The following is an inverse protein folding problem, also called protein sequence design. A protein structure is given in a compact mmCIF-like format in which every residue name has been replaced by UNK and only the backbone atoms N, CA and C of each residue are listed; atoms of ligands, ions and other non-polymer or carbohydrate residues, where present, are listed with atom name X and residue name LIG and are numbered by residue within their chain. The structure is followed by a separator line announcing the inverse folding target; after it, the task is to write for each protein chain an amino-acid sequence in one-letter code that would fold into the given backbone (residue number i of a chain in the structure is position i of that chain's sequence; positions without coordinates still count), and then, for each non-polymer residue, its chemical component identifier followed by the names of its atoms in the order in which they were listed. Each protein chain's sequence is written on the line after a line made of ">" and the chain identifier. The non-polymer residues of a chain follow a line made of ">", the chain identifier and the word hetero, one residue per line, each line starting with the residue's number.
data_IF_469053463559
#
_entry.id   IF_469053463559
#
_cell.length_a   1.000
_cell.length_b   1.000
_cell.length_c   1.000
_cell.angle_alpha   90.00
_cell.angle_beta   90.00
_cell.angle_gamma   90.00
#
_symmetry.space_group_name_H-M   'P 1'
#
loop_
_entity.id
_entity.type
_entity.pdbx_description
1 polymer ?
#
# COMPACT_ATOMS: atom_id res chain seq x y z
N UNK A 1 27.74 -10.89 -14.63
CA UNK A 1 26.77 -10.31 -15.31
C UNK A 1 25.94 -11.29 -16.16
N UNK A 2 24.72 -11.45 -16.19
CA UNK A 2 23.92 -12.15 -16.66
C UNK A 2 23.07 -11.27 -18.19
N UNK A 3 22.57 -12.48 -19.06
CA UNK A 3 22.54 -11.88 -20.32
C UNK A 3 20.72 -12.25 -20.43
N UNK A 4 19.77 -11.48 -20.33
CA UNK A 4 18.30 -11.78 -20.40
C UNK A 4 17.79 -12.13 -21.68
N UNK A 5 18.10 -13.12 -22.40
CA UNK A 5 17.21 -13.45 -24.01
C UNK A 5 15.99 -12.91 -24.06
N UNK A 6 15.00 -12.15 -22.60
CA UNK A 6 14.02 -11.67 -23.35
C UNK A 6 13.71 -10.49 -23.80
N UNK A 7 14.83 -9.86 -23.01
CA UNK A 7 14.86 -8.25 -22.93
C UNK A 7 15.89 -7.63 -23.81
N UNK A 8 17.22 -8.77 -24.11
CA UNK A 8 18.11 -8.13 -24.57
C UNK A 8 18.95 -7.25 -23.72
N UNK A 9 19.04 -7.37 -22.52
CA UNK A 9 19.64 -6.76 -21.53
C UNK A 9 21.17 -7.07 -20.95
N UNK A 10 21.99 -6.68 -20.68
CA UNK A 10 23.18 -6.83 -19.72
C UNK A 10 22.66 -6.38 -18.09
N UNK A 11 22.47 -7.54 -17.36
CA UNK A 11 22.16 -7.50 -15.89
C UNK A 11 23.63 -7.61 -15.27
N UNK A 12 24.47 -6.56 -14.31
CA UNK A 12 25.41 -6.65 -13.60
C UNK A 12 24.81 -7.37 -12.42
N UNK A 13 25.06 -8.38 -12.22
CA UNK A 13 24.63 -9.22 -10.86
C UNK A 13 25.29 -9.06 -9.89
N UNK A 14 26.75 -8.99 -9.87
CA UNK A 14 27.66 -8.80 -8.80
C UNK A 14 28.47 -7.92 -9.24
N UNK A 15 29.36 -7.31 -8.11
CA UNK A 15 30.28 -6.64 -7.83
C UNK A 15 30.88 -5.42 -7.04
N UNK A 16 31.56 -4.84 -6.87
CA UNK A 16 31.57 -3.90 -5.73
C UNK A 16 30.41 -2.87 -5.66
N UNK A 17 29.66 -2.82 -4.55
CA UNK A 17 28.61 -2.19 -3.80
C UNK A 17 28.70 -1.09 -3.58
N UNK A 18 29.98 -0.99 -2.57
CA UNK A 18 30.29 0.08 -2.05
C UNK A 18 32.54 0.49 -1.78
N UNK A 19 32.43 1.40 -1.77
CA UNK A 19 34.29 1.11 -2.12
C UNK A 19 34.28 2.65 -1.05
N UNK A 20 35.15 2.28 -0.46
CA UNK A 20 36.16 3.53 0.65
C UNK A 20 37.56 3.11 1.05
N UNK A 21 38.50 4.40 1.08
CA UNK A 21 39.60 4.74 1.87
C UNK A 21 39.45 5.25 2.95
N UNK A 22 40.05 5.09 3.77
CA UNK A 22 40.03 5.95 5.34
C UNK A 22 41.65 6.17 5.28
N UNK A 23 41.68 7.17 5.71
CA UNK A 23 43.14 7.59 6.37
C UNK A 23 42.93 8.10 7.80
N UNK A 24 43.37 7.68 8.87
CA UNK A 24 43.65 7.57 10.48
C UNK A 24 44.74 8.29 10.67
N UNK A 25 44.57 9.63 11.02
CA UNK A 25 45.41 10.64 11.80
C UNK A 25 44.92 11.00 13.27
N UNK A 26 46.36 11.23 13.91
CA UNK A 26 45.45 11.63 15.22
C UNK A 26 44.87 12.85 15.91
N UNK A 27 43.64 12.45 16.11
CA UNK A 27 42.59 14.18 15.84
C UNK A 27 42.13 14.24 14.46
N UNK A 28 42.12 13.89 13.45
CA UNK A 28 41.77 14.32 12.00
C UNK A 28 41.55 12.42 11.21
N UNK A 29 40.75 12.67 10.60
CA UNK A 29 40.15 11.41 9.96
C UNK A 29 39.62 12.26 8.82
N UNK A 30 40.35 11.21 7.42
CA UNK A 30 39.51 11.55 6.13
C UNK A 30 39.66 10.25 5.41
N UNK A 31 38.21 10.38 4.50
CA UNK A 31 37.47 9.22 4.17
C UNK A 31 37.30 9.73 2.46
N UNK A 32 37.48 8.82 1.93
CA UNK A 32 36.93 9.03 0.49
C UNK A 32 36.17 7.60 -0.18
N UNK A 33 34.83 8.12 -0.53
CA UNK A 33 34.30 6.75 -0.87
C UNK A 33 33.57 7.02 -2.55
N UNK A 34 32.91 5.36 -2.72
CA UNK A 34 32.03 5.53 -4.05
C UNK A 34 30.74 4.40 -4.08
N UNK A 35 29.63 4.88 -4.35
CA UNK A 35 28.47 4.34 -4.05
C UNK A 35 28.14 4.01 -6.38
N UNK A 36 29.14 3.03 -6.86
CA UNK A 36 28.91 2.83 -8.17
C UNK A 36 27.56 2.73 -8.54
N UNK A 37 26.30 2.82 -8.32
CA UNK A 37 25.10 2.45 -8.46
C UNK A 37 24.28 4.36 -7.71
N UNK A 38 25.49 5.21 -7.42
CA UNK A 38 24.60 6.26 -7.11
C UNK A 38 23.43 5.90 -5.51
N UNK A 39 22.94 7.13 -4.84
CA UNK A 39 22.01 6.90 -3.52
C UNK A 39 20.77 6.64 -3.97
N UNK A 40 20.19 6.67 -5.01
CA UNK A 40 18.72 6.59 -5.27
C UNK A 40 18.11 5.79 -5.88
N UNK A 41 17.71 5.19 -5.88
CA UNK A 41 16.55 3.73 -6.50
C UNK A 41 15.93 4.64 -7.58
N UNK A 42 15.17 5.60 -7.31
CA UNK A 42 14.34 6.54 -8.12
C UNK A 42 15.39 6.79 -9.82
N UNK A 43 14.65 6.34 -10.95
CA UNK A 43 15.48 7.02 -11.98
C UNK A 43 15.24 8.23 -12.63
N UNK A 44 14.46 8.88 -12.22
CA UNK A 44 14.02 10.55 -11.97
C UNK A 44 15.17 11.46 -10.89
N UNK A 45 15.61 10.69 -10.09
CA UNK A 45 16.61 11.58 -9.34
C UNK A 45 17.80 12.00 -9.49
N UNK A 46 18.57 13.12 -9.74
CA UNK A 46 19.77 13.67 -10.24
C UNK A 46 20.65 12.74 -9.04
N UNK A 47 20.34 11.69 -8.15
CA UNK A 47 21.62 10.57 -7.91
C UNK A 47 20.91 9.49 -7.44
N UNK A 48 20.32 8.71 -9.28
CA UNK A 48 20.49 8.23 -9.95
C UNK A 48 22.03 7.38 -10.14
N UNK A 49 22.61 8.56 -10.87
CA UNK A 49 23.66 7.31 -11.57
C UNK A 49 25.28 8.35 -11.36
N UNK A 50 24.56 9.75 -10.71
CA UNK A 50 26.07 10.91 -10.24
C UNK A 50 27.16 10.37 -10.10
N UNK A 51 27.01 8.90 -9.16
CA UNK A 51 28.52 8.62 -9.04
C UNK A 51 29.33 7.65 -9.22
N UNK A 52 28.69 6.80 -10.17
CA UNK A 52 28.86 6.39 -11.65
C UNK A 52 29.22 7.42 -12.61
N UNK A 53 28.54 8.57 -12.91
CA UNK A 53 29.21 8.97 -13.96
C UNK A 53 30.39 10.05 -13.69
N UNK A 54 30.53 10.46 -12.79
CA UNK A 54 31.11 11.25 -11.69
C UNK A 54 33.02 10.66 -11.49
N UNK A 55 32.16 9.72 -10.68
CA UNK A 55 33.87 9.12 -9.79
C UNK A 55 33.70 7.74 -10.55
N UNK A 56 33.24 6.55 -10.25
CA UNK A 56 33.45 5.11 -10.54
C UNK A 56 33.82 4.86 -12.17
N UNK A 57 33.22 5.96 -12.94
CA UNK A 57 33.20 5.02 -13.97
C UNK A 57 34.93 6.07 -14.83
N UNK A 58 35.11 6.78 -13.96
CA UNK A 58 36.82 7.67 -14.07
C UNK A 58 37.86 7.09 -13.05
N UNK A 59 37.94 6.34 -12.17
CA UNK A 59 38.62 5.05 -11.41
C UNK A 59 38.91 6.35 -10.16
N UNK A 60 37.65 7.33 -9.98
CA UNK A 60 37.51 8.57 -8.78
C UNK A 60 37.03 7.62 -7.83
N UNK A 61 36.90 8.46 -6.27
CA UNK A 61 36.03 8.29 -5.37
C UNK A 61 35.94 9.60 -4.78
N UNK A 62 34.85 9.77 -4.25
CA UNK A 62 34.47 11.35 -3.70
C UNK A 62 34.82 11.62 -2.20
N UNK A 63 34.76 12.55 -1.82
CA UNK A 63 35.49 12.53 -0.31
C UNK A 63 34.50 13.17 0.54
N UNK A 64 34.44 11.95 1.54
CA UNK A 64 33.20 12.37 2.31
C UNK A 64 33.69 13.54 3.18
N UNK A 65 31.87 14.21 3.52
CA UNK A 65 32.15 15.10 4.76
C UNK A 65 31.26 14.46 6.20
N UNK A 66 32.39 14.29 7.28
CA UNK A 66 31.36 14.06 7.92
C UNK A 66 31.68 14.85 9.42
N UNK A 67 32.79 16.25 9.49
CA UNK A 67 32.81 17.21 10.09
C UNK A 67 31.55 18.08 10.30
N UNK A 68 31.01 18.53 11.25
CA UNK A 68 30.45 20.11 11.18
C UNK A 68 30.42 20.99 10.01
N UNK A 69 31.65 21.25 10.14
CA UNK A 69 32.05 22.95 9.39
C UNK A 69 32.17 22.48 7.98
N UNK A 70 32.71 21.08 7.43
CA UNK A 70 32.62 20.30 6.28
C UNK A 70 31.13 20.07 5.91
N UNK A 71 30.30 19.53 6.39
CA UNK A 71 28.87 19.47 5.93
C UNK A 71 28.19 20.69 5.81
N UNK A 72 28.49 21.76 6.64
CA UNK A 72 27.25 23.06 6.54
C UNK A 72 27.94 23.57 4.82
N UNK A 73 29.37 23.73 4.76
CA UNK A 73 29.99 24.18 3.70
C UNK A 73 29.35 23.33 2.12
N UNK A 74 29.26 21.99 2.06
CA UNK A 74 29.06 21.49 1.10
C UNK A 74 27.61 20.77 0.89
N UNK A 75 26.64 21.16 2.20
CA UNK A 75 25.55 20.79 2.28
C UNK A 75 24.69 21.04 1.09
N UNK A 76 24.31 19.92 0.02
CA UNK A 76 23.06 20.62 -0.89
C UNK A 76 21.43 20.80 -0.34
N UNK A 77 21.04 20.22 0.18
CA UNK A 77 19.78 20.28 1.25
C UNK A 77 19.89 19.79 2.23
N UNK A 78 18.92 20.69 3.10
CA UNK A 78 18.33 19.78 4.37
C UNK A 78 17.04 19.33 5.02
N UNK A 79 16.87 18.92 5.60
CA UNK A 79 15.05 18.82 5.78
C UNK A 79 15.79 18.55 7.68
N UNK A 80 14.21 18.70 7.86
CA UNK A 80 14.19 18.65 9.84
C UNK A 80 13.40 17.09 9.56
N UNK A 81 13.63 15.96 10.33
CA UNK A 81 12.99 14.86 10.55
C UNK A 81 12.65 15.65 12.19
N UNK A 82 11.41 15.48 12.26
CA UNK A 82 10.49 14.81 13.70
C UNK A 82 11.24 13.71 14.45
N UNK A 83 11.85 14.17 15.55
CA UNK A 83 12.40 13.04 16.30
C UNK A 83 11.49 13.09 17.33
N UNK A 84 10.75 11.89 17.47
CA UNK A 84 9.84 11.25 18.67
C UNK A 84 10.61 10.56 19.55
N UNK A 85 10.15 10.84 21.09
CA UNK A 85 10.17 10.07 22.29
C UNK A 85 10.03 8.70 22.20
N UNK A 86 10.18 7.70 22.87
CA UNK A 86 9.72 6.44 22.90
C UNK A 86 8.15 6.11 23.11
N UNK A 87 7.71 6.99 24.13
CA UNK A 87 6.55 7.37 24.61
C UNK A 87 5.64 8.31 23.78
N UNK A 88 6.12 8.99 22.70
CA UNK A 88 5.34 9.30 21.69
C UNK A 88 5.23 8.83 20.54
N UNK A 89 6.04 8.01 20.38
CA UNK A 89 5.98 6.38 19.03
C UNK A 89 5.16 5.76 19.59
N UNK A 90 4.90 5.09 20.83
CA UNK A 90 4.13 4.27 21.63
C UNK A 90 2.86 4.54 21.52
N UNK A 91 2.48 6.26 21.85
CA UNK A 91 1.32 6.59 21.69
C UNK A 91 0.62 6.99 20.31
N UNK A 92 1.47 6.99 19.15
CA UNK A 92 1.16 7.08 17.89
C UNK A 92 0.88 5.94 16.98
N UNK A 93 1.72 4.76 17.64
CA UNK A 93 0.98 3.43 17.40
C UNK A 93 -0.18 3.02 18.17
N UNK A 94 -0.26 3.56 19.51
CA UNK A 94 -1.59 3.07 20.09
C UNK A 94 -2.99 3.45 19.11
N UNK A 95 -2.44 5.26 18.47
CA UNK A 95 -3.77 5.93 17.96
C UNK A 95 -3.96 5.23 16.58
N UNK A 96 -2.96 5.18 16.49
CA UNK A 96 -3.08 4.12 14.89
C UNK A 96 -3.62 2.89 15.11
N UNK A 97 -3.71 1.82 15.96
CA UNK A 97 -4.09 0.51 15.87
C UNK A 97 -5.82 1.07 16.62
N UNK A 98 -6.14 2.30 17.38
CA UNK A 98 -7.77 2.62 17.65
C UNK A 98 -8.48 2.68 16.40
N UNK A 99 -7.78 3.80 15.75
CA UNK A 99 -8.19 3.79 14.56
C UNK A 99 -8.33 3.09 13.24
N UNK A 100 -7.49 1.62 13.44
CA UNK A 100 -8.18 0.51 12.49
C UNK A 100 -8.84 0.22 13.08
N UNK A 101 -9.34 -0.30 14.25
CA UNK A 101 -9.97 -1.15 15.16
C UNK A 101 -11.77 -0.47 14.88
N UNK A 102 -11.43 1.36 15.07
CA UNK A 102 -12.47 1.83 15.00
C UNK A 102 -13.28 1.76 13.28
N UNK A 103 -12.48 1.30 12.01
CA UNK A 103 -12.58 0.99 10.65
C UNK A 103 -13.25 0.06 10.87
N UNK A 104 -12.83 -1.07 11.30
CA UNK A 104 -13.38 -2.53 11.06
C UNK A 104 -14.39 -2.36 11.98
N UNK A 105 -14.51 -1.57 12.83
CA UNK A 105 -16.09 -1.98 13.65
C UNK A 105 -17.26 -0.79 13.21
N UNK A 106 -16.90 0.14 12.13
CA UNK A 106 -17.69 0.94 11.18
C UNK A 106 -18.02 -0.38 9.63
N UNK A 107 -16.99 -0.90 9.61
CA UNK A 107 -17.36 -1.54 8.50
C UNK A 107 -18.56 -3.23 8.73
N UNK A 108 -18.20 -3.52 9.96
CA UNK A 108 -18.91 -4.56 10.29
C UNK A 108 -20.36 -4.33 10.59
N UNK A 109 -20.43 -2.61 11.39
CA UNK A 109 -21.95 -2.02 11.53
C UNK A 109 -22.41 -2.19 9.93
N UNK A 110 -21.78 -1.41 8.88
CA UNK A 110 -22.25 -1.03 7.60
C UNK A 110 -22.66 -2.07 7.24
N UNK A 111 -21.89 -3.71 7.43
CA UNK A 111 -22.01 -4.92 6.51
C UNK A 111 -23.67 -5.64 7.00
N UNK A 112 -23.83 -5.12 8.24
CA UNK A 112 -24.87 -6.03 9.40
C UNK A 112 -26.28 -4.68 8.98
N UNK A 113 -25.95 -3.74 8.64
CA UNK A 113 -27.42 -2.88 8.12
C UNK A 113 -27.31 -3.42 6.86
N UNK A 114 -26.80 -3.38 5.80
CA UNK A 114 -27.01 -3.73 4.74
C UNK A 114 -27.29 -5.41 4.62
N UNK A 115 -26.83 -6.13 5.82
CA UNK A 115 -27.60 -7.78 5.29
C UNK A 115 -29.10 -7.55 5.90
N UNK A 116 -29.58 -6.83 6.86
CA UNK A 116 -31.10 -6.64 7.70
C UNK A 116 -31.58 -5.94 6.35
N UNK A 117 -31.30 -5.31 5.99
CA UNK A 117 -31.79 -4.70 4.88
C UNK A 117 -32.10 -5.55 3.65
N UNK A 118 -31.32 -6.41 2.90
CA UNK A 118 -31.41 -7.54 2.42
C UNK A 118 -32.30 -9.02 2.98
N UNK A 119 -32.55 -9.16 3.86
CA UNK A 119 -33.46 -9.61 4.99
C UNK A 119 -34.88 -9.15 4.36
N UNK A 120 -35.31 -7.90 5.07
CA UNK A 120 -36.32 -7.37 5.01
C UNK A 120 -36.78 -7.16 3.22
N UNK A 121 -36.05 -6.69 2.68
CA UNK A 121 -36.85 -6.99 1.13
C UNK A 121 -36.75 -8.73 0.49
N UNK A 122 -36.50 -9.37 0.59
CA UNK A 122 -36.31 -10.75 0.67
C UNK A 122 -37.67 -11.55 1.02
N UNK A 123 -38.54 -10.87 2.46
CA UNK A 123 -39.17 -11.17 3.20
C UNK A 123 -40.80 -10.76 2.92
N UNK A 124 -40.25 -9.07 3.09
CA UNK A 124 -41.26 -8.61 1.74
C UNK A 124 -41.52 -9.12 0.46
N UNK A 125 -40.72 -9.92 -0.25
CA UNK A 125 -41.01 -10.50 -1.68
C UNK A 125 -41.72 -11.79 -1.51
N UNK A 126 -41.13 -12.17 -0.46
CA UNK A 126 -42.20 -13.58 -0.05
C UNK A 126 -43.38 -13.80 0.63
N UNK A 127 -43.77 -12.57 0.93
CA UNK A 127 -45.20 -12.27 1.31
C UNK A 127 -45.88 -11.82 0.06
N UNK A 128 -45.35 -11.22 -0.81
CA UNK A 128 -46.24 -10.45 -1.57
C UNK A 128 -46.55 -11.43 -2.97
N UNK A 129 -45.63 -12.65 -2.84
CA UNK A 129 -45.81 -13.56 -3.66
C UNK A 129 -46.82 -14.82 -3.62
N UNK A 130 -46.31 -14.66 -2.32
CA UNK A 130 -48.03 -15.42 -1.27
C UNK A 130 -49.25 -15.03 -1.10
N UNK A 131 -49.22 -13.80 -0.82
CA UNK A 131 -50.59 -13.21 -1.18
C UNK A 131 -50.80 -13.20 -2.48
N UNK A 132 -50.38 -13.22 -3.33
CA UNK A 132 -51.08 -13.40 -5.02
C UNK A 132 -51.08 -14.80 -5.51
N UNK A 133 -50.25 -15.61 -4.77
CA UNK A 133 -51.14 -17.02 -4.55
C UNK A 133 -52.29 -17.58 -4.11
N UNK A 134 -51.93 -17.15 -2.98
CA UNK A 134 -53.51 -17.27 -1.90
C UNK A 134 -54.97 -16.59 -2.79
N UNK A 135 -54.89 -15.38 -3.48
CA UNK A 135 -55.70 -15.02 -4.54
C UNK A 135 -56.46 -15.35 -5.10
N UNK A 136 -54.97 -16.01 -6.43
CA UNK A 136 -55.00 -17.04 -6.97
C UNK A 136 -55.87 -18.36 -6.92
N UNK A 137 -55.59 -18.95 -5.43
CA UNK A 137 -56.20 -19.91 -5.26
C UNK A 137 -57.84 -19.84 -4.75
N UNK A 138 -58.28 -18.66 -4.07
CA UNK A 138 -59.73 -18.51 -3.82
C UNK A 138 -60.23 -18.23 -5.18
N UNK A 139 -59.45 -17.27 -5.97
CA UNK A 139 -60.59 -17.07 -7.32
C UNK A 139 -60.51 -18.50 -7.89
N UNK A 140 -59.32 -19.58 -8.37
CA UNK A 140 -60.02 -20.80 -8.61
C UNK A 140 -60.73 -22.00 -7.92
N UNK A 141 -60.83 -21.90 -6.80
CA UNK A 141 -61.65 -22.42 -6.07
C UNK A 141 -62.98 -21.60 -6.09
N UNK A 142 -63.38 -20.40 -5.92
CA UNK A 142 -64.64 -19.50 -5.93
C UNK A 142 -65.44 -19.84 -7.76
N UNK A 143 -64.14 -20.25 -8.91
CA UNK A 143 -65.16 -20.49 -9.88
C UNK A 143 -65.37 -22.04 -10.32
N UNK A 144 -64.46 -22.60 -9.61
CA UNK A 144 -64.42 -24.39 -9.36
C UNK A 144 -66.02 -24.68 -8.92
N UNK A 145 -66.33 -23.72 -7.65
CA UNK A 145 -67.17 -23.76 -7.07
C UNK A 145 -68.73 -23.44 -7.92
N UNK A 146 -68.64 -22.14 -8.48
CA UNK A 146 -69.50 -21.91 -9.39
C UNK A 146 -70.01 -22.37 -10.48
N UNK A 147 -68.92 -23.05 -11.18
CA UNK A 147 -69.27 -24.20 -11.93
C UNK A 147 -69.62 -25.53 -12.07
N UNK A 148 -69.44 -26.05 -10.84
CA UNK A 148 -70.32 -27.25 -9.97
C UNK A 148 -71.54 -26.75 -9.39
N UNK A 149 -71.78 -25.55 -8.98
CA UNK A 149 -73.05 -25.41 -9.09
C UNK A 149 -73.98 -25.53 -10.71
N UNK A 150 -73.25 -24.75 -11.48
CA UNK A 150 -73.88 -24.90 -12.84
C UNK A 150 -74.24 -26.30 -13.85
N UNK A 151 -73.18 -27.43 -13.02
CA UNK A 151 -73.39 -29.05 -13.82
C UNK A 151 -74.89 -29.43 -12.90
N UNK A 152 -75.53 -30.16 -13.55
CA UNK A 152 -77.37 -30.61 -13.43
C UNK A 152 -76.53 -32.35 -13.17
N UNK A 153 -76.79 -32.46 -11.96
CA UNK A 153 -77.22 -34.29 -12.30
C UNK A 153 -77.02 -35.36 -13.41
#
# INVERSE_FOLDING_TARGET
>A
YTFSNETGEWKCTGGSSYIMVVHLEPGNVTSFSVLPYGESNSPSSKHYADQLLNYYGSDKLHQDYFYPDDIAAHKESESEVQVYTLNETMNMIYQLRQQELLQLAYSLITLQGLSQLMVSYSVSFHLMVGGAATVILIVITAAAAKLRKKSPP
#
